data_IF_310564044559
#
_entry.id   IF_310564044559
#
_cell.length_a   1.000
_cell.length_b   1.000
_cell.length_c   1.000
_cell.angle_alpha   90.00
_cell.angle_beta   90.00
_cell.angle_gamma   90.00
#
_symmetry.space_group_name_H-M   'P 1'
#
loop_
_entity.id
_entity.type
_entity.pdbx_description
1 polymer ?
#
# COMPACT_ATOMS: atom_id res chain seq x y z
N UNK A 1 -6.58 -11.73 11.37
CA UNK A 1 -6.67 -11.03 10.54
C UNK A 1 -5.49 -10.10 9.76
N UNK A 2 -4.56 -9.10 10.03
CA UNK A 2 -4.15 -8.97 9.29
C UNK A 2 -3.33 -9.55 8.14
N UNK A 3 -2.90 -10.48 8.69
CA UNK A 3 -2.24 -11.79 7.61
C UNK A 3 -3.32 -11.82 6.85
N UNK A 4 -4.67 -11.89 6.66
CA UNK A 4 -5.31 -12.44 6.28
C UNK A 4 -6.33 -11.56 5.16
N UNK A 5 -6.07 -10.29 5.51
CA UNK A 5 -6.42 -8.98 5.05
C UNK A 5 -5.37 -8.82 3.48
N UNK A 6 -4.43 -8.65 3.70
CA UNK A 6 -3.06 -9.58 3.56
C UNK A 6 -2.89 -9.83 2.38
N UNK A 7 -3.09 -11.50 2.23
CA UNK A 7 -3.29 -12.39 1.55
C UNK A 7 -4.14 -12.27 0.32
N UNK A 8 -5.30 -12.22 1.28
CA UNK A 8 -6.75 -11.33 0.03
C UNK A 8 -6.29 -10.13 -0.94
N UNK A 9 -5.68 -9.01 -0.40
CA UNK A 9 -5.47 -7.97 -0.84
C UNK A 9 -4.60 -7.97 -1.89
N UNK A 10 -3.42 -9.04 -1.41
CA UNK A 10 -1.97 -8.92 -2.24
C UNK A 10 -2.46 -9.23 -3.72
N UNK A 11 -3.02 -10.82 -3.27
CA UNK A 11 -3.78 -12.02 -4.84
C UNK A 11 -4.62 -11.25 -5.36
N UNK A 12 -5.73 -9.94 -4.89
CA UNK A 12 -6.20 -9.82 -5.63
C UNK A 12 -5.70 -8.36 -6.07
N UNK A 13 -4.77 -7.31 -5.77
CA UNK A 13 -4.14 -6.40 -6.58
C UNK A 13 -3.14 -7.26 -7.94
N UNK A 14 -2.72 -8.12 -7.26
CA UNK A 14 -1.75 -9.36 -8.68
C UNK A 14 -2.83 -9.22 -9.66
N UNK A 15 -3.50 -10.25 -9.29
CA UNK A 15 -4.92 -10.21 -10.94
C UNK A 15 -4.65 -9.17 -11.70
N UNK A 16 -5.55 -7.86 -10.37
CA UNK A 16 -6.08 -6.57 -11.11
C UNK A 16 -4.87 -5.77 -12.22
N UNK A 17 -3.52 -5.91 -11.24
CA UNK A 17 -2.60 -4.96 -12.22
C UNK A 17 -1.75 -5.92 -13.73
N UNK A 18 -2.11 -7.62 -13.57
CA UNK A 18 -2.21 -8.28 -14.39
C UNK A 18 -3.59 -7.95 -15.95
N UNK A 19 -4.72 -7.89 -15.12
CA UNK A 19 -5.63 -7.73 -15.85
C UNK A 19 -6.11 -6.46 -16.58
N UNK A 20 -5.50 -5.13 -15.56
CA UNK A 20 -5.80 -3.77 -16.28
C UNK A 20 -4.15 -2.97 -16.56
N UNK A 21 -3.48 -3.52 -17.29
CA UNK A 21 -1.81 -3.19 -17.32
C UNK A 21 -2.18 -2.23 -18.13
N UNK A 22 -3.16 -2.19 -19.03
CA UNK A 22 -3.50 -1.16 -20.23
C UNK A 22 -4.47 -0.33 -20.16
N UNK A 23 -4.98 -0.10 -19.05
CA UNK A 23 -6.23 0.50 -18.60
C UNK A 23 -5.78 2.51 -18.08
N UNK A 24 -4.68 2.23 -17.77
CA UNK A 24 -4.11 3.44 -17.37
C UNK A 24 -3.07 4.38 -18.14
N UNK A 25 -2.99 3.70 -19.41
CA UNK A 25 -1.91 4.39 -20.72
C UNK A 25 -3.21 5.08 -21.36
N UNK A 26 -4.48 5.74 -21.21
CA UNK A 26 -4.46 6.65 -22.05
C UNK A 26 -3.95 7.55 -21.51
N UNK A 27 -3.28 8.60 -22.68
CA UNK A 27 -2.89 9.64 -23.45
C UNK A 27 -1.73 10.44 -23.34
N UNK A 28 -1.20 10.29 -21.98
CA UNK A 28 -0.43 11.49 -21.88
C UNK A 28 0.65 10.99 -20.88
N UNK A 29 2.05 11.70 -21.35
CA UNK A 29 3.24 10.91 -20.60
C UNK A 29 3.75 10.81 -19.12
N UNK A 30 2.81 10.16 -18.21
CA UNK A 30 2.77 9.69 -17.33
C UNK A 30 4.05 9.47 -16.42
N UNK A 31 4.44 10.03 -16.09
CA UNK A 31 5.74 9.66 -14.99
C UNK A 31 5.82 8.45 -14.53
N UNK A 32 6.25 7.48 -14.71
CA UNK A 32 6.45 6.11 -14.23
C UNK A 32 7.93 6.25 -13.10
N UNK A 33 7.33 6.21 -11.77
CA UNK A 33 7.82 6.30 -10.83
C UNK A 33 7.83 5.08 -10.23
N UNK A 34 9.25 4.18 -9.67
CA UNK A 34 9.08 3.32 -8.93
C UNK A 34 8.20 3.51 -7.74
N UNK A 35 7.21 3.47 -7.10
CA UNK A 35 6.73 2.96 -5.61
C UNK A 35 7.55 2.27 -5.03
N UNK A 36 7.77 2.72 -3.61
CA UNK A 36 8.15 2.31 -2.52
C UNK A 36 7.29 1.13 -2.02
N UNK A 37 6.10 1.11 -2.51
CA UNK A 37 4.81 -0.01 -1.88
C UNK A 37 4.20 -0.34 -3.20
N UNK A 38 3.80 -1.36 -3.11
CA UNK A 38 3.40 -2.42 -3.85
C UNK A 38 1.63 -2.18 -3.74
N UNK A 39 0.70 -2.28 -5.13
CA UNK A 39 -0.37 -1.89 -4.69
C UNK A 39 -1.30 -2.57 -3.73
N UNK A 40 -1.10 -3.86 -3.25
CA UNK A 40 -1.51 -4.82 -2.34
C UNK A 40 -1.02 -4.10 -0.93
N UNK A 41 0.35 -3.82 -0.93
CA UNK A 41 0.63 -3.50 0.36
C UNK A 41 0.10 -1.84 0.90
N UNK A 42 -0.75 -1.00 -0.18
CA UNK A 42 -0.85 0.54 -0.38
C UNK A 42 -2.59 0.10 0.87
N UNK A 43 -3.23 -1.17 -0.50
CA UNK A 43 -4.44 -1.54 -0.18
C UNK A 43 -4.91 -2.05 1.56
N UNK A 44 -3.66 -3.21 1.79
CA UNK A 44 -3.68 -3.86 3.14
C UNK A 44 -3.63 -2.24 4.44
N UNK A 45 -2.77 -1.58 3.87
CA UNK A 45 -2.23 -0.27 5.39
C UNK A 45 -3.74 0.37 5.60
N UNK A 46 -4.70 0.72 4.07
CA UNK A 46 -5.94 1.46 3.56
C UNK A 46 -6.91 0.49 4.29
N UNK A 47 -7.37 -0.59 4.84
CA UNK A 47 -8.31 -1.40 5.10
C UNK A 47 -7.94 -1.54 7.02
N UNK A 48 -6.35 -2.02 7.07
CA UNK A 48 -6.12 -1.93 8.11
C UNK A 48 -6.63 -0.69 8.61
N UNK A 49 -6.34 0.77 8.48
CA UNK A 49 -6.31 1.61 9.34
C UNK A 49 -8.17 1.85 9.60
N UNK A 50 -9.05 1.35 8.98
CA UNK A 50 -10.65 1.52 8.97
C UNK A 50 -10.43 0.21 10.30
N UNK A 51 -10.09 -1.01 10.46
CA UNK A 51 -10.04 -1.80 11.25
C UNK A 51 -9.44 -1.35 12.61
N UNK A 52 -8.16 -0.71 12.61
CA UNK A 52 -7.46 0.18 13.48
C UNK A 52 -7.89 0.89 14.72
N UNK A 53 -9.40 1.38 14.58
CA UNK A 53 -9.87 2.39 15.30
C UNK A 53 -8.99 3.64 15.65
N UNK A 54 -7.73 3.87 14.65
CA UNK A 54 -7.56 5.32 15.13
C UNK A 54 -8.25 6.48 14.51
N UNK A 55 -8.15 7.48 15.00
CA UNK A 55 -9.09 8.56 14.94
C UNK A 55 -8.56 9.64 13.26
N UNK A 56 -7.34 9.30 12.97
CA UNK A 56 -6.28 10.14 12.33
C UNK A 56 -5.53 9.17 11.35
N UNK A 57 -5.37 9.00 10.09
CA UNK A 57 -4.95 8.32 8.95
C UNK A 57 -3.36 8.72 9.67
N UNK A 58 -2.84 9.93 10.13
CA UNK A 58 -1.76 10.17 10.20
C UNK A 58 -1.04 9.42 11.29
N UNK A 59 -1.72 9.84 12.86
CA UNK A 59 -1.48 8.98 13.77
C UNK A 59 -1.98 7.16 13.40
N UNK A 60 -2.45 6.66 12.88
CA UNK A 60 -2.53 5.32 12.54
C UNK A 60 -1.07 5.08 11.63
N UNK A 61 -0.17 5.86 10.80
CA UNK A 61 0.84 5.89 10.12
C UNK A 61 2.20 5.59 10.57
N UNK A 62 1.73 6.96 11.54
CA UNK A 62 3.30 6.70 12.11
C UNK A 62 3.52 6.06 13.75
N UNK A 63 1.89 5.87 14.22
CA UNK A 63 2.63 4.96 15.58
C UNK A 63 2.13 3.68 15.03
N UNK A 64 1.63 2.55 13.75
CA UNK A 64 1.37 1.33 13.67
C UNK A 64 2.24 0.94 12.36
N UNK A 65 2.07 1.27 11.42
CA UNK A 65 2.72 1.22 9.86
C UNK A 65 4.35 1.69 9.48
N UNK A 66 4.90 2.78 10.35
CA UNK A 66 6.19 3.16 10.50
C UNK A 66 6.74 2.42 11.70
N UNK A 67 6.23 1.34 12.65
CA UNK A 67 6.88 0.98 13.71
C UNK A 67 6.75 -0.33 13.64
N UNK A 68 5.29 -0.96 14.00
CA UNK A 68 5.04 -2.35 14.50
C UNK A 68 4.43 -2.78 12.88
N UNK A 69 4.44 -2.52 12.21
CA UNK A 69 4.24 -3.34 10.21
C UNK A 69 5.29 -2.92 9.36
N UNK A 70 6.73 -1.93 9.73
CA UNK A 70 7.83 -1.84 9.29
C UNK A 70 8.05 -2.96 8.55
N UNK A 71 8.45 -3.91 8.94
CA UNK A 71 8.71 -5.84 8.86
C UNK A 71 7.84 -6.00 7.85
N UNK A 72 6.44 -5.46 8.13
CA UNK A 72 5.71 -6.66 6.70
C UNK A 72 5.80 -5.78 5.53
N UNK A 73 6.47 -4.62 5.25
CA UNK A 73 6.15 -4.09 3.90
C UNK A 73 7.86 -3.53 3.45
N UNK A 74 8.22 -3.99 1.99
CA UNK A 74 9.40 -4.05 1.49
C UNK A 74 9.58 -2.39 1.12
N UNK A 75 10.09 -1.85 2.82
CA UNK A 75 10.10 0.07 2.95
C UNK A 75 11.76 -0.03 3.70
N UNK A 76 12.52 0.60 2.53
CA UNK A 76 13.33 1.64 3.28
C UNK A 76 12.45 2.83 3.24
N UNK A 77 11.78 3.04 4.24
CA UNK A 77 11.27 4.29 4.98
C UNK A 77 12.14 6.00 4.80
N UNK A 78 13.36 5.37 4.99
CA UNK A 78 14.46 6.70 4.69
C UNK A 78 14.38 7.22 3.34
N UNK A 79 13.64 7.47 2.13
CA UNK A 79 13.67 8.24 0.71
C UNK A 79 11.98 8.55 0.49
N UNK A 80 11.30 9.29 1.15
CA UNK A 80 10.49 10.72 0.59
C UNK A 80 9.85 11.07 1.77
N UNK A 81 10.47 12.23 2.69
CA UNK A 81 9.97 13.20 3.05
C UNK A 81 10.81 14.71 3.13
N UNK A 82 11.14 14.76 2.25
CA UNK A 82 11.78 15.68 1.82
C UNK A 82 11.19 16.42 -0.23
#
# INVERSE_FOLDING_TARGET
MITEIFYHTDNFCKEYEIKNKNILTNGDNKRERAFSLSLGEVMTICIYYHYSGFKTFKDYYLKCVKTELKTCFNQDFNKSLI
#
